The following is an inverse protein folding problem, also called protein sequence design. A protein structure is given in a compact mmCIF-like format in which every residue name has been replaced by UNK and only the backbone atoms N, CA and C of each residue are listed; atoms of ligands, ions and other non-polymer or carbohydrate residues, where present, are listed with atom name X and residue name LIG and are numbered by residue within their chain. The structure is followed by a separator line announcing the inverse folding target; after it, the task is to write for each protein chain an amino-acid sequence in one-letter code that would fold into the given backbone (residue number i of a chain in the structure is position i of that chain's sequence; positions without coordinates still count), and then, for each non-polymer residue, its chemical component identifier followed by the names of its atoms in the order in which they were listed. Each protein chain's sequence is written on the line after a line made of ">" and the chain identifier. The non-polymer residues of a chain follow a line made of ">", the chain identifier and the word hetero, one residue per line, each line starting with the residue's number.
data_IF_035880887328
#
_entry.id   IF_035880887328
#
_cell.length_a   1.000
_cell.length_b   1.000
_cell.length_c   1.000
_cell.angle_alpha   90.00
_cell.angle_beta   90.00
_cell.angle_gamma   90.00
#
_symmetry.space_group_name_H-M   'P 1'
#
loop_
_entity.id
_entity.type
_entity.pdbx_description
1 polymer ?
#
# COMPACT_ATOMS: atom_id res chain seq x y z
N UNK A 1 4.65 -3.10 -2.28
CA UNK A 1 5.47 -2.60 -1.06
C UNK A 1 5.24 -1.29 -1.05
N UNK A 2 5.24 -1.01 0.26
CA UNK A 2 5.38 0.75 0.96
C UNK A 2 6.68 1.18 0.58
N UNK A 3 6.69 2.70 0.22
CA UNK A 3 7.76 2.92 -0.01
C UNK A 3 8.09 4.45 0.23
N UNK A 4 6.33 4.94 0.66
CA UNK A 4 7.07 6.58 1.80
C UNK A 4 5.20 6.96 2.55
N UNK A 5 5.62 6.74 3.37
CA UNK A 5 4.66 6.95 4.43
C UNK A 5 5.23 8.65 5.01
N UNK A 6 3.88 10.05 4.57
CA UNK A 6 4.56 10.95 5.21
C UNK A 6 3.05 12.05 5.62
N UNK A 7 3.28 12.71 6.19
CA UNK A 7 1.84 14.19 5.98
C UNK A 7 0.82 14.55 4.88
N UNK A 8 1.93 14.15 4.07
CA UNK A 8 0.97 13.92 2.42
C UNK A 8 0.21 12.81 1.85
N UNK A 9 0.36 11.80 2.48
CA UNK A 9 -0.14 10.53 2.18
C UNK A 9 0.48 9.02 2.10
N UNK A 10 0.00 8.06 1.90
CA UNK A 10 0.95 6.79 1.87
C UNK A 10 1.04 6.58 0.04
N UNK A 11 2.25 6.21 -0.21
CA UNK A 11 2.38 5.34 -1.76
C UNK A 11 3.15 4.13 -1.29
N UNK A 12 2.82 3.62 -2.43
CA UNK A 12 3.11 2.17 -2.97
C UNK A 12 3.95 1.96 -4.03
N UNK A 13 4.62 0.98 -3.89
CA UNK A 13 5.09 0.58 -5.67
C UNK A 13 4.74 -0.66 -5.92
N UNK A 14 3.73 -0.90 -7.14
CA UNK A 14 3.09 -2.01 -7.35
C UNK A 14 3.67 -1.94 -9.04
N UNK A 15 4.24 -3.26 -9.49
CA UNK A 15 4.48 -3.16 -10.66
C UNK A 15 5.87 -2.54 -11.38
N UNK A 16 6.76 -1.84 -10.36
CA UNK A 16 7.65 -1.05 -10.53
C UNK A 16 7.07 0.83 -11.13
N UNK A 17 5.55 1.19 -11.04
CA UNK A 17 4.98 2.35 -10.87
C UNK A 17 4.93 2.39 -8.91
N UNK A 18 5.01 3.70 -8.93
CA UNK A 18 4.24 4.66 -8.02
C UNK A 18 3.13 4.80 -7.73
N UNK A 19 2.21 4.38 -6.73
CA UNK A 19 0.71 4.92 -6.82
C UNK A 19 0.67 5.59 -5.44
N UNK A 20 -0.34 6.21 -5.54
CA UNK A 20 -0.91 6.68 -4.05
C UNK A 20 -2.16 5.75 -3.41
N UNK A 21 -2.16 5.45 -2.09
CA UNK A 21 -2.66 4.03 -1.46
C UNK A 21 -3.20 5.21 -0.88
N UNK A 22 -4.07 4.04 0.17
CA UNK A 22 -4.96 4.14 1.12
C UNK A 22 -5.08 2.96 1.99
N UNK A 23 -4.43 2.68 3.22
CA UNK A 23 -4.57 1.71 4.27
C UNK A 23 -5.28 2.33 5.51
N UNK A 24 -5.94 1.70 6.10
CA UNK A 24 -6.69 1.40 7.16
C UNK A 24 -6.37 1.53 8.87
N UNK A 25 -5.21 0.55 8.43
CA UNK A 25 -4.11 0.13 9.56
C UNK A 25 -2.44 0.72 9.52
N UNK A 26 -2.17 1.19 10.56
CA UNK A 26 -0.90 1.76 10.14
C UNK A 26 0.36 0.99 9.52
N UNK A 27 1.08 1.70 8.67
CA UNK A 27 1.83 0.79 7.89
C UNK A 27 3.07 1.87 7.82
N UNK A 28 4.30 0.64 7.71
CA UNK A 28 5.79 1.52 7.95
C UNK A 28 6.49 1.50 6.44
N UNK A 29 7.65 1.88 6.09
CA UNK A 29 8.20 1.91 4.61
C UNK A 29 8.71 0.16 4.58
N UNK A 30 8.64 -0.74 3.66
CA UNK A 30 9.21 -1.94 3.53
C UNK A 30 8.02 -2.92 3.46
N UNK A 31 6.89 -2.09 4.17
CA UNK A 31 5.29 -3.33 4.47
C UNK A 31 5.09 -4.13 3.13
N UNK A 32 4.80 -5.37 3.08
CA UNK A 32 4.29 -5.93 1.99
C UNK A 32 2.88 -5.31 2.33
N UNK A 33 2.07 -5.15 0.95
CA UNK A 33 1.21 -4.72 0.75
C UNK A 33 -0.14 -5.60 -0.42
N UNK A 34 -1.17 -5.50 0.09
CA UNK A 34 -2.26 -6.34 -1.26
C UNK A 34 -3.07 -5.33 -1.05
N UNK A 35 -3.40 -5.13 -2.66
CA UNK A 35 -4.56 -4.43 -3.33
C UNK A 35 -5.96 -4.56 -3.31
N UNK A 36 -6.75 -4.45 -2.76
CA UNK A 36 -8.04 -4.61 -2.93
C UNK A 36 -8.80 -3.95 -3.71
N UNK A 37 -8.66 -2.75 -4.23
CA UNK A 37 -8.91 -2.52 -5.59
C UNK A 37 -8.60 -0.67 -5.64
N UNK A 38 -9.26 -0.18 -6.32
CA UNK A 38 -9.14 1.53 -6.87
C UNK A 38 -10.20 2.08 -6.26
N UNK A 39 -9.60 3.46 -6.05
CA UNK A 39 -11.09 4.34 -5.89
C UNK A 39 -10.22 5.61 -6.83
N UNK A 40 -10.73 6.03 -7.42
CA UNK A 40 -10.11 6.90 -8.42
C UNK A 40 -8.89 6.73 -8.79
N UNK A 41 -7.78 7.27 -8.57
CA UNK A 41 -6.44 7.32 -8.85
C UNK A 41 -5.32 6.65 -7.56
N UNK A 42 -6.65 6.54 -6.57
CA UNK A 42 -5.54 5.83 -5.31
C UNK A 42 -6.28 4.12 -5.04
N UNK A 43 -5.05 3.60 -4.93
CA UNK A 43 -5.30 2.47 -4.30
C UNK A 43 -5.86 1.86 -2.81
N UNK A 44 -6.89 0.91 -2.50
CA UNK A 44 -6.97 0.61 -1.78
C UNK A 44 -6.42 -0.53 -1.16
N UNK A 45 -5.50 -0.62 -0.26
CA UNK A 45 -4.60 -1.99 0.12
C UNK A 45 -4.37 -2.29 1.63
N UNK A 46 -4.37 -3.38 2.03
CA UNK A 46 -3.94 -3.84 3.32
C UNK A 46 -2.37 -4.16 3.55
N UNK A 47 -2.01 -4.36 4.76
CA UNK A 47 -1.17 -4.80 4.77
C UNK A 47 -0.91 -6.75 4.38
N UNK A 48 0.16 -7.25 4.18
CA UNK A 48 0.33 -8.80 4.58
C UNK A 48 0.56 -8.68 5.51
N UNK A 49 0.52 -9.86 6.42
CA UNK A 49 1.29 -10.60 7.20
C UNK A 49 2.20 -11.82 7.31
N UNK A 50 2.96 -11.84 7.19
CA UNK A 50 3.96 -12.70 6.63
C UNK A 50 3.34 -14.35 6.68
N UNK A 51 3.04 -14.75 5.66
CA UNK A 51 2.01 -15.93 6.01
C UNK A 51 0.84 -15.96 5.03
N UNK A 52 0.20 -14.90 5.06
CA UNK A 52 -1.18 -14.66 4.07
C UNK A 52 -0.49 -14.40 3.16
N UNK A 53 -0.08 -15.36 2.11
CA UNK A 53 -0.38 -15.56 0.94
C UNK A 53 -1.60 -15.88 0.07
N UNK A 54 -2.06 -14.89 -0.48
CA UNK A 54 -2.98 -14.78 -1.56
C UNK A 54 -3.22 -15.90 -2.30
#
# INVERSE_FOLDING_TARGET
>A
VVTRVNGAGLWVQVHGELWRARCQERVNIGDEIVVQGLQGLVLQVKVTLPGEKA
#
